data_IF_940099545642
#
_entry.id   IF_940099545642
#
_cell.length_a   1.000
_cell.length_b   1.000
_cell.length_c   1.000
_cell.angle_alpha   90.00
_cell.angle_beta   90.00
_cell.angle_gamma   90.00
#
_symmetry.space_group_name_H-M   'P 1'
#
loop_
_entity.id
_entity.type
_entity.pdbx_description
1 polymer ?
#
# COMPACT_ATOMS: atom_id res chain seq x y z
N UNK A 1 12.41 -23.69 -20.90
CA UNK A 1 13.90 -23.73 -20.83
C UNK A 1 14.59 -22.59 -19.57
N UNK A 2 13.99 -22.72 -18.74
CA UNK A 2 14.50 -21.71 -17.39
C UNK A 2 13.69 -22.03 -15.64
N UNK A 3 13.51 -23.01 -15.54
CA UNK A 3 13.02 -23.87 -13.76
C UNK A 3 14.45 -24.12 -13.10
N UNK A 4 15.52 -24.89 -14.00
CA UNK A 4 16.66 -25.25 -13.41
C UNK A 4 17.67 -24.12 -12.72
N UNK A 5 17.78 -22.89 -13.42
CA UNK A 5 18.47 -21.76 -13.22
C UNK A 5 18.02 -21.26 -11.82
N UNK A 6 17.04 -21.25 -10.42
CA UNK A 6 16.60 -20.94 -9.75
C UNK A 6 16.34 -22.05 -8.71
N UNK A 7 17.04 -23.35 -8.76
CA UNK A 7 17.28 -24.14 -8.10
C UNK A 7 17.60 -23.95 -6.95
N UNK A 8 17.19 -23.99 -5.28
CA UNK A 8 18.11 -23.75 -4.07
C UNK A 8 17.98 -22.35 -3.91
N UNK A 9 17.35 -21.13 -4.70
CA UNK A 9 17.20 -19.83 -4.23
C UNK A 9 16.00 -19.68 -3.36
N UNK A 10 15.17 -20.44 -3.19
CA UNK A 10 13.47 -20.34 -3.36
C UNK A 10 13.60 -21.04 -1.78
N UNK A 11 12.90 -20.48 -0.48
CA UNK A 11 12.86 -21.59 0.12
C UNK A 11 11.45 -21.82 0.93
N UNK A 12 11.16 -22.60 1.08
CA UNK A 12 9.54 -23.42 1.49
C UNK A 12 8.98 -22.27 2.73
N UNK A 13 7.67 -22.58 2.87
CA UNK A 13 7.18 -21.26 3.90
C UNK A 13 7.92 -21.26 5.24
N UNK A 14 7.84 -22.20 5.51
CA UNK A 14 8.57 -22.76 7.32
C UNK A 14 9.87 -22.27 7.28
N UNK A 15 10.93 -21.68 5.98
CA UNK A 15 11.38 -21.14 6.45
C UNK A 15 11.86 -19.51 6.08
N UNK A 16 10.85 -18.82 5.77
CA UNK A 16 10.09 -17.55 5.67
C UNK A 16 10.59 -17.29 7.48
N UNK A 17 11.57 -15.79 8.09
CA UNK A 17 11.77 -15.62 9.24
C UNK A 17 10.16 -15.07 10.14
N UNK A 18 10.15 -15.10 10.93
CA UNK A 18 9.01 -15.22 11.38
C UNK A 18 8.58 -14.23 11.33
N UNK A 19 9.19 -12.50 11.67
CA UNK A 19 8.96 -11.48 10.78
C UNK A 19 8.83 -11.00 9.78
N UNK A 20 8.73 -11.64 8.68
CA UNK A 20 8.72 -11.42 7.12
C UNK A 20 7.21 -12.18 6.57
N UNK A 21 6.67 -12.96 7.75
CA UNK A 21 5.67 -14.29 7.41
C UNK A 21 4.43 -13.27 7.56
N UNK A 22 3.51 -13.40 7.07
CA UNK A 22 2.41 -12.65 7.16
C UNK A 22 1.51 -14.36 7.33
N UNK A 23 1.08 -13.87 8.67
CA UNK A 23 -0.02 -14.97 9.20
C UNK A 23 -1.09 -14.61 8.32
N UNK A 24 -1.97 -13.56 8.09
CA UNK A 24 -2.93 -13.23 7.48
C UNK A 24 -2.62 -12.64 5.81
N UNK A 25 -3.21 -12.38 5.00
CA UNK A 25 -3.48 -11.83 4.04
C UNK A 25 -4.00 -10.44 3.95
N UNK A 26 -3.26 -9.07 3.60
CA UNK A 26 -3.98 -7.88 3.93
C UNK A 26 -4.94 -7.50 3.78
N UNK A 27 -6.42 -7.52 3.90
CA UNK A 27 -7.45 -7.03 3.16
C UNK A 27 -7.91 -5.89 3.32
N UNK A 28 -7.19 -4.59 2.11
CA UNK A 28 -7.70 -2.89 2.30
C UNK A 28 -9.28 -2.91 1.52
N UNK A 29 -10.16 -2.48 2.30
CA UNK A 29 -11.32 -2.31 1.45
C UNK A 29 -11.85 -0.48 1.63
N UNK A 30 -10.75 -0.04 2.16
CA UNK A 30 -10.77 1.67 1.62
C UNK A 30 -10.33 2.49 1.41
N UNK A 31 -10.48 3.43 0.97
CA UNK A 31 -9.37 4.39 -0.03
C UNK A 31 -10.09 5.51 0.62
N UNK A 32 -8.58 6.66 0.67
CA UNK A 32 -8.86 7.79 0.96
C UNK A 32 -8.67 8.93 -0.10
N UNK A 33 -10.19 9.67 -0.11
CA UNK A 33 -10.53 10.55 -0.57
C UNK A 33 -10.95 12.09 0.09
N UNK A 34 -10.56 13.06 -0.83
CA UNK A 34 -10.97 14.63 0.30
C UNK A 34 -10.90 14.20 1.65
N UNK A 35 -9.54 13.80 2.16
CA UNK A 35 -9.40 14.11 3.57
C UNK A 35 -10.23 12.66 4.45
N UNK A 36 -10.97 11.70 3.75
CA UNK A 36 -12.27 10.51 4.29
C UNK A 36 -11.98 9.24 3.41
N UNK A 37 -11.26 8.38 4.82
CA UNK A 37 -11.46 6.99 4.17
C UNK A 37 -12.93 6.81 3.93
N UNK A 38 -13.07 6.00 2.74
CA UNK A 38 -14.38 5.56 2.13
C UNK A 38 -14.45 4.38 2.14
N UNK A 39 -15.43 3.34 2.55
CA UNK A 39 -15.43 2.14 1.99
C UNK A 39 -15.47 1.50 0.70
N UNK A 40 -15.02 1.07 0.14
CA UNK A 40 -15.08 0.22 -1.21
C UNK A 40 -15.74 -1.10 -1.19
N UNK A 41 -16.95 -1.35 -1.77
CA UNK A 41 -17.85 -2.08 -2.33
C UNK A 41 -17.22 -2.98 -3.63
N UNK A 42 -16.43 -2.36 -4.64
CA UNK A 42 -16.26 -2.73 -5.93
C UNK A 42 -15.52 -3.95 -5.72
N UNK A 43 -14.97 -4.24 -6.82
CA UNK A 43 -13.83 -5.17 -7.25
C UNK A 43 -12.42 -4.71 -6.52
N UNK A 44 -11.83 -5.91 -5.99
CA UNK A 44 -10.98 -6.20 -5.37
C UNK A 44 -9.33 -6.26 -6.23
N UNK A 45 -8.38 -6.42 -6.63
CA UNK A 45 -7.50 -6.71 -7.08
C UNK A 45 -6.35 -7.30 -6.04
N UNK A 46 -6.39 -8.83 -6.01
CA UNK A 46 -5.42 -9.68 -5.49
C UNK A 46 -3.81 -9.07 -5.66
N UNK A 47 -3.23 -9.04 -4.45
CA UNK A 47 -1.62 -8.93 -4.52
C UNK A 47 -1.39 -10.12 -4.02
N UNK A 48 -0.11 -10.24 -4.85
CA UNK A 48 1.19 -11.33 -4.84
C UNK A 48 2.15 -11.08 -4.81
N UNK A 49 2.69 -12.05 -3.67
CA UNK A 49 4.02 -11.99 -3.37
C UNK A 49 5.40 -11.59 -4.74
N UNK A 50 6.31 -11.18 -4.83
CA UNK A 50 7.32 -11.25 -6.05
C UNK A 50 7.89 -12.01 -5.16
N UNK A 51 8.19 -13.10 -4.13
CA UNK A 51 9.13 -13.82 -3.50
C UNK A 51 8.37 -15.30 -3.64
N UNK A 52 8.89 -16.02 -4.53
CA UNK A 52 8.24 -17.44 -4.78
C UNK A 52 8.81 -18.31 -3.49
N UNK A 53 8.06 -18.83 -3.55
CA UNK A 53 8.09 -20.03 -1.94
C UNK A 53 7.89 -21.36 -2.60
N UNK A 54 8.56 -22.27 -2.41
CA UNK A 54 8.71 -23.60 -2.69
C UNK A 54 7.86 -24.85 -2.08
N UNK A 55 6.45 -25.28 -2.81
CA UNK A 55 5.91 -26.16 -2.29
C UNK A 55 6.03 -27.21 -3.18
N UNK A 56 6.38 -28.54 -2.43
CA UNK A 56 6.36 -29.84 -3.27
C UNK A 56 6.61 -29.88 -4.17
N UNK A 57 8.28 -29.26 -4.84
CA UNK A 57 9.19 -29.60 -5.95
C UNK A 57 8.28 -27.79 -6.73
N UNK A 58 7.47 -27.35 -6.27
CA UNK A 58 6.87 -26.05 -7.15
C UNK A 58 6.88 -25.22 -7.04
N UNK A 59 7.25 -24.16 -7.51
CA UNK A 59 7.12 -22.12 -7.17
C UNK A 59 5.91 -22.03 -7.23
N UNK A 60 5.51 -21.22 -6.23
CA UNK A 60 4.54 -20.84 -5.87
C UNK A 60 4.15 -19.27 -5.40
N UNK A 61 3.32 -18.09 -5.84
CA UNK A 61 3.34 -16.89 -5.54
C UNK A 61 2.11 -17.16 -4.07
N UNK A 62 2.89 -16.60 -2.65
CA UNK A 62 1.79 -16.48 -2.01
C UNK A 62 1.01 -15.37 -1.87
N UNK A 63 -0.15 -15.01 -2.31
CA UNK A 63 -0.96 -13.86 -1.95
C UNK A 63 -1.09 -13.16 -0.62
N UNK A 64 -0.78 -12.01 -0.70
CA UNK A 64 -0.53 -11.48 0.44
C UNK A 64 -1.50 -10.15 1.01
N UNK A 65 -2.20 -10.17 -0.01
CA UNK A 65 -3.31 -9.48 0.28
C UNK A 65 -4.04 -8.64 -1.22
N UNK A 66 -5.21 -7.99 -0.53
CA UNK A 66 -6.01 -7.15 -1.99
C UNK A 66 -6.43 -5.68 -1.50
N UNK A 67 -6.37 -4.98 -2.35
CA UNK A 67 -7.05 -3.31 -2.55
C UNK A 67 -8.08 -3.03 -3.53
N UNK A 68 -8.49 -1.74 -3.07
CA UNK A 68 -9.90 -1.57 -4.06
C UNK A 68 -9.15 -1.10 -5.45
N UNK A 69 -9.72 -2.01 -6.30
CA UNK A 69 -9.78 -1.72 -7.60
C UNK A 69 -10.92 -0.87 -8.03
N UNK A 70 -10.61 0.75 -8.02
CA UNK A 70 -10.85 1.53 -8.39
C UNK A 70 -11.05 2.07 -9.91
N UNK A 71 -12.22 2.77 -10.11
CA UNK A 71 -12.51 3.28 -11.46
C UNK A 71 -13.46 4.55 -12.19
N UNK A 72 -13.46 4.97 -12.49
CA UNK A 72 -13.24 6.36 -13.60
C UNK A 72 -13.88 6.90 -12.74
N UNK A 73 -14.90 6.77 -11.58
CA UNK A 73 -15.93 7.57 -11.10
C UNK A 73 -14.89 7.94 -9.85
N UNK A 74 -14.44 7.38 -9.06
CA UNK A 74 -13.54 7.17 -8.15
C UNK A 74 -11.95 8.50 -8.21
N UNK A 75 -11.50 7.89 -9.53
CA UNK A 75 -10.58 9.08 -10.20
C UNK A 75 -10.85 10.41 -10.88
N UNK A 76 -12.67 10.33 -11.12
CA UNK A 76 -12.62 11.55 -11.23
C UNK A 76 -13.02 12.21 -9.83
N UNK A 77 -13.78 11.64 -8.69
CA UNK A 77 -13.70 12.27 -7.89
C UNK A 77 -12.59 12.51 -6.86
N UNK A 78 -11.69 12.29 -6.96
CA UNK A 78 -10.35 12.06 -6.69
C UNK A 78 -9.81 13.28 -7.23
N UNK A 79 -9.63 13.29 -8.47
CA UNK A 79 -9.24 14.59 -9.69
C UNK A 79 -10.21 16.27 -8.64
N UNK A 80 -10.94 16.40 -8.91
CA UNK A 80 -12.34 17.27 -8.21
C UNK A 80 -11.87 17.34 -7.29
N UNK A 81 -11.28 16.96 -6.13
CA UNK A 81 -10.90 17.14 -4.48
C UNK A 81 -9.55 17.82 -4.91
N UNK A 82 -8.88 17.04 -5.28
CA UNK A 82 -7.47 17.81 -5.47
C UNK A 82 -7.52 19.17 -6.29
N UNK A 83 -8.51 19.51 -7.21
CA UNK A 83 -8.97 20.62 -7.83
C UNK A 83 -9.51 21.82 -6.89
N UNK A 84 -10.51 21.19 -6.35
CA UNK A 84 -10.70 22.32 -4.87
C UNK A 84 -10.28 22.23 -4.04
N UNK A 85 -9.32 21.67 -3.81
CA UNK A 85 -8.27 21.89 -2.44
C UNK A 85 -6.97 22.58 -3.30
N UNK A 86 -6.67 22.58 -4.33
CA UNK A 86 -5.91 23.32 -4.97
C UNK A 86 -5.99 24.94 -4.86
N UNK A 87 -7.65 25.37 -5.36
CA UNK A 87 -8.27 26.72 -5.69
C UNK A 87 -7.66 27.31 -6.42
N UNK A 88 -7.15 27.00 -7.86
CA UNK A 88 -6.41 27.79 -8.71
C UNK A 88 -5.23 28.34 -8.02
N UNK A 89 -4.01 27.94 -6.99
CA UNK A 89 -3.86 28.13 -5.56
C UNK A 89 -3.91 29.17 -4.76
N UNK A 90 -5.37 29.55 -5.06
CA UNK A 90 -5.78 30.11 -3.31
C UNK A 90 -5.85 28.95 -1.97
N UNK A 91 -5.60 27.80 -2.85
CA UNK A 91 -6.66 26.79 -1.70
C UNK A 91 -5.28 26.59 -0.16
N UNK A 92 -5.88 26.36 0.66
CA UNK A 92 -4.85 26.95 1.33
C UNK A 92 -3.99 26.20 1.97
N UNK A 93 -3.55 24.97 0.89
CA UNK A 93 -2.38 24.20 1.26
C UNK A 93 -1.15 25.05 0.58
N UNK A 94 -1.33 25.68 -0.46
CA UNK A 94 -0.39 26.65 -2.03
C UNK A 94 -0.22 27.52 -1.53
N UNK A 95 -1.27 28.35 -0.05
CA UNK A 95 -1.15 29.68 0.44
C UNK A 95 -0.78 29.78 1.57
N UNK A 96 -0.21 28.54 2.60
CA UNK A 96 0.62 28.53 4.04
C UNK A 96 1.91 28.64 3.63
N UNK A 97 2.54 29.58 4.60
CA UNK A 97 3.74 29.73 4.72
C UNK A 97 4.80 28.72 4.34
N UNK A 98 6.23 28.44 3.78
CA UNK A 98 6.69 27.58 3.51
C UNK A 98 6.93 26.63 4.89
N UNK A 99 7.44 27.76 5.97
CA UNK A 99 7.69 26.86 7.87
C UNK A 99 6.35 25.82 7.57
N UNK A 100 5.29 26.51 7.29
CA UNK A 100 3.69 25.67 8.03
C UNK A 100 3.93 24.32 7.24
N UNK A 101 4.05 24.42 6.23
CA UNK A 101 4.08 23.63 4.70
C UNK A 101 5.18 21.92 5.71
N UNK A 102 6.07 22.71 5.69
CA UNK A 102 7.42 21.91 6.16
C UNK A 102 6.81 21.16 7.48
N UNK A 103 6.77 21.98 8.31
CA UNK A 103 5.61 21.25 9.73
C UNK A 103 4.86 20.49 9.73
N UNK A 104 3.71 20.25 8.57
CA UNK A 104 3.10 19.39 8.41
C UNK A 104 3.56 18.25 7.61
N UNK A 105 4.71 18.65 6.71
CA UNK A 105 5.30 17.31 5.84
C UNK A 105 6.01 16.41 7.59
N UNK A 106 6.52 17.42 8.13
CA UNK A 106 7.23 16.55 9.31
C UNK A 106 6.39 15.70 10.26
N UNK A 107 5.31 16.22 10.64
CA UNK A 107 4.59 16.11 11.54
C UNK A 107 3.47 14.53 10.79
N UNK A 108 3.69 14.83 9.10
CA UNK A 108 3.30 12.97 8.84
C UNK A 108 4.47 12.19 9.04
N UNK A 109 5.54 12.44 8.91
CA UNK A 109 6.65 11.49 9.10
C UNK A 109 6.92 11.04 10.26
N UNK A 110 6.77 11.57 11.24
CA UNK A 110 6.52 11.12 12.58
C UNK A 110 5.62 9.91 12.77
N UNK A 111 4.19 10.31 12.50
CA UNK A 111 3.75 9.12 12.21
C UNK A 111 3.65 8.06 11.42
N UNK A 112 4.40 8.24 10.41
CA UNK A 112 5.08 7.09 9.20
C UNK A 112 6.14 6.40 10.22
N UNK A 113 7.24 7.17 10.91
CA UNK A 113 7.80 6.13 11.92
C UNK A 113 7.50 5.39 12.94
N UNK A 114 6.53 5.78 13.45
CA UNK A 114 5.37 5.59 15.19
C UNK A 114 5.08 4.24 14.53
N UNK A 115 4.11 4.60 13.27
CA UNK A 115 3.57 3.19 12.65
C UNK A 115 4.37 2.29 12.48
N UNK A 116 5.60 2.53 11.72
CA UNK A 116 6.59 1.64 11.25
C UNK A 116 7.17 0.84 12.76
N UNK A 117 7.76 1.04 13.55
CA UNK A 117 8.20 1.15 14.72
C UNK A 117 7.26 -0.39 15.50
N UNK A 118 5.59 -0.25 15.27
CA UNK A 118 4.67 -0.92 15.78
C UNK A 118 4.69 -2.13 14.75
N UNK A 119 5.17 -2.11 13.72
CA UNK A 119 5.66 -3.46 12.51
C UNK A 119 6.48 -4.37 12.58
N UNK A 120 7.73 -3.73 13.41
CA UNK A 120 9.02 -4.18 13.54
C UNK A 120 8.96 -4.97 14.81
N UNK A 121 8.26 -4.22 15.57
CA UNK A 121 8.14 -4.86 17.36
C UNK A 121 7.18 -6.24 17.77
#
# INVERSE_FOLDING_TARGET
>A
MGEERFKGIFRPEGEVPPNCRLEEACEQREYLVDGELRRWEGALQEVFSPVLIEQEGRLLRKRIGSYPLLGEAEALGALEAAARAYDHGSGRWPTLRVEERIRSVERFLRGMVEKMKERKG
#
